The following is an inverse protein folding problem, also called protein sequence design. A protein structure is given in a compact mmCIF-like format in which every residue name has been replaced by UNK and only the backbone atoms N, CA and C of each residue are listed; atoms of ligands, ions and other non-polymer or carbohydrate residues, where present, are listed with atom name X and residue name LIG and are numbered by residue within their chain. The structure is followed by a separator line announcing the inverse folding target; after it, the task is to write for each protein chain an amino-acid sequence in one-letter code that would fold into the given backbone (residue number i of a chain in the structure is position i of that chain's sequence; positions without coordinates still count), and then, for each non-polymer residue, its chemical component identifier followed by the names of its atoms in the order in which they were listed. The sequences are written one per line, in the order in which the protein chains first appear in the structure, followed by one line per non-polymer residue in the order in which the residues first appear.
data_IF_990620185500
#
_entry.id   IF_990620185500
#
_cell.length_a   1.000
_cell.length_b   1.000
_cell.length_c   1.000
_cell.angle_alpha   90.00
_cell.angle_beta   90.00
_cell.angle_gamma   90.00
#
_symmetry.space_group_name_H-M   'P 1'
#
loop_
_entity.id
_entity.type
_entity.pdbx_description
1 polymer ?
#
# COMPACT_ATOMS: atom_id res chain seq x y z
N UNK A 1 1.36 45.82 -7.13
CA UNK A 1 2.40 44.37 -7.31
C UNK A 1 2.42 43.21 -6.51
N UNK A 2 1.84 42.54 -7.08
CA UNK A 2 1.21 41.21 -6.64
C UNK A 2 2.12 40.52 -7.17
N UNK A 3 2.82 39.85 -6.20
CA UNK A 3 3.96 38.40 -6.20
C UNK A 3 3.51 37.42 -6.37
N UNK A 4 3.87 37.11 -7.49
CA UNK A 4 2.97 35.36 -8.04
C UNK A 4 3.63 34.19 -7.44
N UNK A 5 5.03 35.01 -6.59
CA UNK A 5 5.49 33.86 -5.23
C UNK A 5 4.91 33.87 -4.20
N UNK A 6 3.51 34.38 -4.07
CA UNK A 6 2.75 34.05 -3.19
C UNK A 6 1.29 33.37 -3.11
N UNK A 7 1.47 32.47 -4.37
CA UNK A 7 0.29 31.79 -4.27
C UNK A 7 1.24 30.12 -3.65
N UNK A 8 1.17 30.05 -2.16
CA UNK A 8 1.65 29.34 -1.66
C UNK A 8 -0.12 28.86 -0.98
N UNK A 9 -0.19 27.89 -1.41
CA UNK A 9 -1.46 27.50 -0.53
C UNK A 9 -1.21 27.03 0.72
N UNK A 10 -2.14 28.30 1.57
CA UNK A 10 -2.41 28.56 2.72
C UNK A 10 -3.90 28.11 3.30
N UNK A 11 -2.88 26.52 3.04
CA UNK A 11 -3.88 25.33 3.60
C UNK A 11 -3.29 24.01 3.67
N UNK A 12 -2.09 23.63 4.29
CA UNK A 12 -1.26 21.98 4.23
C UNK A 12 -1.22 21.44 4.20
N UNK A 13 -2.57 20.72 3.38
CA UNK A 13 -3.13 19.25 3.39
C UNK A 13 -3.38 19.24 2.17
N UNK A 14 -2.52 18.24 1.62
CA UNK A 14 -2.73 17.65 0.39
C UNK A 14 -3.78 17.14 -0.18
N UNK A 15 -4.33 16.22 1.18
CA UNK A 15 -5.73 15.31 0.74
C UNK A 15 -6.65 15.53 2.33
N UNK A 16 -7.66 15.60 1.94
CA UNK A 16 -8.69 15.27 2.81
C UNK A 16 -8.78 14.46 3.78
N UNK A 17 -9.28 14.28 4.97
CA UNK A 17 -9.36 13.22 5.71
C UNK A 17 -9.97 12.07 4.88
N UNK A 18 -11.56 12.85 4.02
CA UNK A 18 -12.25 11.60 3.61
C UNK A 18 -11.62 10.62 2.65
N UNK A 19 -10.62 11.55 1.62
CA UNK A 19 -10.05 10.84 0.31
C UNK A 19 -9.15 9.78 1.22
N UNK A 20 -7.79 10.03 2.45
CA UNK A 20 -7.64 9.06 3.56
C UNK A 20 -7.89 8.10 3.77
N UNK A 21 -8.91 7.99 4.00
CA UNK A 21 -9.95 7.20 4.04
C UNK A 21 -10.60 6.49 3.05
N UNK A 22 -11.07 6.86 1.99
CA UNK A 22 -10.97 6.40 0.73
C UNK A 22 -10.04 5.33 0.10
N UNK A 23 -8.75 6.18 0.04
CA UNK A 23 -7.60 5.41 -0.10
C UNK A 23 -7.38 4.18 0.55
N UNK A 24 -7.65 4.34 2.08
CA UNK A 24 -7.46 3.01 2.79
C UNK A 24 -8.32 1.90 2.39
N UNK A 25 -9.87 2.10 2.07
CA UNK A 25 -10.91 1.19 1.89
C UNK A 25 -10.32 0.59 0.45
N UNK A 26 -10.12 1.50 -0.44
CA UNK A 26 -9.48 1.04 -1.82
C UNK A 26 -7.99 -0.18 -1.44
N UNK A 27 -7.27 0.15 -0.24
CA UNK A 27 -6.02 -0.95 -0.27
C UNK A 27 -6.95 -2.11 0.28
N UNK A 28 -8.00 -1.81 0.91
CA UNK A 28 -8.36 -3.19 1.71
C UNK A 28 -9.31 -4.03 0.09
N UNK A 29 -9.88 -3.08 -0.31
CA UNK A 29 -10.67 -3.49 -1.40
C UNK A 29 -9.78 -4.27 -2.81
N UNK A 30 -8.20 -3.83 -2.99
CA UNK A 30 -7.18 -3.92 -3.71
C UNK A 30 -6.76 -5.50 -3.20
N UNK A 31 -6.57 -5.78 -1.89
CA UNK A 31 -5.84 -6.57 -1.19
C UNK A 31 -6.97 -8.00 -1.15
N UNK A 32 -8.22 -7.82 -1.18
CA UNK A 32 -8.95 -8.73 -1.28
C UNK A 32 -9.76 -9.13 -2.25
N UNK A 33 -9.44 -8.20 -3.98
CA UNK A 33 -9.89 -8.67 -5.04
C UNK A 33 -8.86 -8.73 -6.09
N UNK A 34 -7.78 -8.08 -6.15
CA UNK A 34 -6.57 -8.03 -6.64
C UNK A 34 -5.39 -8.68 -6.20
N UNK A 35 -5.27 -8.96 -4.79
CA UNK A 35 -4.29 -10.47 -4.99
C UNK A 35 -4.88 -11.45 -4.86
N UNK A 36 -4.01 -12.36 -5.42
CA UNK A 36 -4.22 -13.61 -5.43
C UNK A 36 -3.18 -14.56 -4.24
N UNK A 37 -3.46 -15.30 -3.25
CA UNK A 37 -4.89 -15.69 -3.34
C UNK A 37 -6.28 -14.97 -3.04
N UNK A 38 -7.91 -14.98 -3.89
CA UNK A 38 -8.84 -14.16 -3.74
C UNK A 38 -9.32 -14.76 -2.37
N UNK A 39 -9.60 -16.33 -1.95
CA UNK A 39 -10.04 -16.94 -1.03
C UNK A 39 -10.26 -16.38 0.19
N UNK A 40 -9.14 -15.84 0.30
CA UNK A 40 -8.45 -14.90 1.52
C UNK A 40 -8.66 -13.27 1.51
N UNK A 41 -9.72 -13.21 2.29
CA UNK A 41 -10.18 -11.96 2.71
C UNK A 41 -9.74 -11.31 3.80
N UNK A 42 -9.38 -10.20 3.63
CA UNK A 42 -9.34 -9.22 5.50
C UNK A 42 -9.99 -8.34 5.63
N UNK A 43 -10.67 -8.05 6.45
CA UNK A 43 -11.15 -6.76 7.53
C UNK A 43 -10.51 -5.32 7.69
N UNK A 44 -10.80 -4.68 8.39
CA UNK A 44 -10.18 -3.47 8.66
C UNK A 44 -10.07 -3.61 9.39
N UNK A 45 -10.08 -4.69 10.70
CA UNK A 45 -10.04 -5.14 12.20
C UNK A 45 -8.87 -5.94 12.51
N UNK A 46 -8.60 -7.12 11.14
CA UNK A 46 -7.77 -8.52 10.83
C UNK A 46 -6.75 -8.04 9.86
N UNK A 47 -6.76 -6.65 9.59
CA UNK A 47 -5.68 -6.61 8.14
C UNK A 47 -4.33 -7.03 9.12
N UNK A 48 -3.74 -7.85 7.95
CA UNK A 48 -2.14 -8.65 8.83
C UNK A 48 -1.19 -7.73 8.69
N UNK A 49 -0.86 -6.59 8.18
CA UNK A 49 -0.17 -5.70 8.27
C UNK A 49 -0.25 -4.32 8.54
N UNK A 50 -0.23 -3.89 9.32
CA UNK A 50 -0.80 -2.48 9.14
C UNK A 50 0.16 -1.35 7.96
N UNK A 51 1.25 -1.72 7.74
CA UNK A 51 2.59 -1.14 7.46
C UNK A 51 1.74 -1.45 5.66
N UNK A 52 1.56 -2.84 5.17
CA UNK A 52 1.01 -3.18 4.05
C UNK A 52 -0.18 -2.43 3.96
N UNK A 53 -1.10 -2.43 4.45
CA UNK A 53 -1.99 -1.57 4.43
C UNK A 53 -1.77 0.38 3.99
N UNK A 54 -0.90 0.58 4.86
CA UNK A 54 -0.46 2.12 4.52
C UNK A 54 0.37 2.46 3.41
N UNK A 55 1.33 1.39 2.84
CA UNK A 55 1.65 1.71 1.34
C UNK A 55 0.97 1.05 0.81
N UNK A 56 0.09 0.28 0.67
CA UNK A 56 -1.42 0.63 -0.45
C UNK A 56 -1.82 1.54 -0.50
N UNK A 57 -2.75 2.03 0.56
CA UNK A 57 -3.10 3.60 0.21
C UNK A 57 -2.50 4.20 -0.34
N UNK A 58 -0.93 4.76 0.29
CA UNK A 58 -0.18 5.47 -0.14
C UNK A 58 0.02 5.26 -1.75
N UNK A 59 -0.15 4.37 -2.01
CA UNK A 59 -0.31 4.10 -4.24
C UNK A 59 -1.15 4.78 -4.50
N UNK A 60 -2.05 4.45 -3.85
CA UNK A 60 -3.73 5.15 -4.48
C UNK A 60 -3.52 6.52 -4.04
N UNK A 61 -3.04 7.58 -3.01
CA UNK A 61 -2.92 8.84 -3.14
C UNK A 61 -2.09 9.07 -4.14
N UNK A 62 -0.58 8.18 -4.38
CA UNK A 62 0.36 8.74 -5.65
C UNK A 62 -0.22 8.69 -6.80
N UNK A 63 -1.37 7.97 -6.80
CA UNK A 63 -2.12 7.70 -8.44
C UNK A 63 -2.71 8.86 -8.41
N UNK A 64 -3.39 9.41 -7.21
CA UNK A 64 -4.70 10.32 -7.48
C UNK A 64 -3.88 11.58 -7.67
N UNK A 65 -2.26 11.74 -7.19
CA UNK A 65 -1.54 13.50 -7.42
C UNK A 65 -0.97 12.92 -9.20
N UNK A 66 -0.93 12.10 -9.81
CA UNK A 66 -0.44 11.97 -10.92
C UNK A 66 -1.40 12.06 -11.38
N UNK A 67 -2.96 11.93 -11.60
CA UNK A 67 -4.14 12.02 -12.27
C UNK A 67 -4.28 13.93 -12.17
N UNK A 68 -3.99 14.24 -11.11
CA UNK A 68 -4.14 15.44 -11.06
C UNK A 68 -3.26 16.45 -11.84
N UNK A 69 -1.84 16.10 -11.82
CA UNK A 69 -0.62 16.56 -12.86
C UNK A 69 -0.85 16.38 -14.00
N UNK A 70 -1.41 14.95 -14.33
CA UNK A 70 -1.70 14.91 -16.08
C UNK A 70 -2.76 15.83 -16.51
N UNK A 71 -3.68 16.03 -15.63
CA UNK A 71 -4.93 17.43 -15.84
C UNK A 71 -4.63 18.43 -16.45
N UNK A 72 -3.58 18.64 -15.04
CA UNK A 72 -3.09 20.43 -15.43
C UNK A 72 -1.75 20.21 -16.23
N UNK A 73 -1.77 19.36 -16.97
CA UNK A 73 -0.23 19.59 -18.32
C UNK A 73 -1.33 19.59 -19.21
N UNK A 74 -2.12 20.55 -19.19
CA UNK A 74 -2.99 20.81 -20.50
C UNK A 74 -1.28 21.86 -21.22
N UNK A 75 -1.03 21.47 -22.39
CA UNK A 75 -0.14 22.07 -22.92
C UNK A 75 -0.49 23.26 -23.55
N UNK A 76 -0.14 24.72 -22.64
CA UNK A 76 -0.49 26.16 -23.48
C UNK A 76 0.45 26.03 -24.63
N UNK A 77 -0.07 25.75 -25.70
CA UNK A 77 0.34 26.07 -27.23
C UNK A 77 0.27 28.03 -27.46
N UNK A 78 0.99 28.33 -26.69
CA UNK A 78 0.83 29.77 -27.31
C UNK A 78 2.11 30.22 -27.83
N UNK A 79 2.22 30.90 -29.38
CA UNK A 79 3.75 30.94 -30.30
C UNK A 79 4.55 30.57 -29.86
N UNK A 80 4.75 29.04 -30.12
CA UNK A 80 5.55 28.67 -30.27
C UNK A 80 7.38 28.33 -29.32
N UNK A 81 7.00 28.68 -28.04
CA UNK A 81 7.22 28.39 -26.85
C UNK A 81 6.76 26.88 -25.77
N UNK A 82 6.96 25.97 -26.07
CA UNK A 82 6.47 24.97 -24.88
C UNK A 82 7.06 24.99 -23.56
N UNK A 83 6.61 25.79 -22.82
CA UNK A 83 7.32 25.64 -21.44
C UNK A 83 6.68 24.59 -20.75
N UNK A 84 7.36 23.81 -20.38
CA UNK A 84 6.94 22.52 -19.46
C UNK A 84 7.03 22.93 -17.81
N UNK A 85 6.01 23.35 -17.82
CA UNK A 85 6.31 24.34 -16.21
C UNK A 85 6.33 23.33 -14.99
N UNK A 86 6.12 21.99 -14.81
CA UNK A 86 6.17 21.04 -14.06
C UNK A 86 6.89 19.65 -14.49
N UNK A 87 8.08 19.55 -14.34
CA UNK A 87 8.98 18.22 -14.43
C UNK A 87 9.11 17.25 -13.57
N UNK A 88 8.34 17.13 -12.31
CA UNK A 88 7.78 16.51 -11.30
C UNK A 88 7.03 15.01 -11.89
N UNK A 89 6.54 14.94 -12.90
CA UNK A 89 4.99 13.70 -13.38
C UNK A 89 6.21 12.47 -13.43
N UNK A 90 7.40 12.44 -14.52
CA UNK A 90 8.60 11.43 -14.72
C UNK A 90 8.83 11.01 -13.41
N UNK A 91 9.10 11.59 -11.95
CA UNK A 91 9.74 10.90 -10.91
C UNK A 91 8.53 10.50 -9.87
N UNK A 92 7.15 11.12 -10.24
CA UNK A 92 5.97 10.69 -9.40
C UNK A 92 5.60 8.76 -10.26
N UNK A 93 5.87 8.97 -11.29
CA UNK A 93 5.56 8.03 -11.78
C UNK A 93 6.53 6.24 -11.68
N UNK A 94 7.54 6.89 -12.16
CA UNK A 94 8.94 5.64 -11.28
C UNK A 94 8.34 6.23 -9.72
N UNK A 95 8.45 6.56 -9.38
CA UNK A 95 8.14 6.11 -7.86
C UNK A 95 6.84 5.22 -7.54
N UNK A 96 5.70 5.30 -8.14
CA UNK A 96 4.67 4.63 -7.96
C UNK A 96 4.78 2.85 -8.75
N UNK A 97 5.21 2.83 -9.85
CA UNK A 97 6.07 1.45 -10.40
C UNK A 97 6.57 1.01 -9.50
N UNK A 98 7.79 1.48 -8.87
CA UNK A 98 8.70 1.06 -7.89
C UNK A 98 7.75 0.31 -6.30
N UNK A 99 6.45 1.39 -5.63
CA UNK A 99 5.84 1.01 -4.61
C UNK A 99 4.80 0.14 -5.25
N UNK A 100 4.39 -0.10 -6.28
CA UNK A 100 3.37 -0.63 -6.61
C UNK A 100 3.83 -2.13 -6.81
N UNK A 101 5.28 -2.79 -7.34
CA UNK A 101 5.93 -4.09 -7.31
C UNK A 101 6.22 -4.18 -6.48
N UNK A 102 7.14 -3.49 -5.11
CA UNK A 102 6.83 -3.87 -3.46
C UNK A 102 5.98 -4.59 -2.78
N UNK A 103 4.51 -3.45 -3.02
CA UNK A 103 3.16 -3.54 -2.06
C UNK A 103 2.71 -5.36 -2.76
N UNK A 104 3.01 -5.02 -4.14
CA UNK A 104 1.84 -6.69 -4.92
C UNK A 104 2.92 -7.42 -4.43
N UNK A 105 3.93 -7.96 -4.05
CA UNK A 105 5.20 -8.32 -3.86
C UNK A 105 5.06 -9.05 -2.04
N UNK A 106 4.90 -7.67 -1.59
CA UNK A 106 4.52 -8.29 0.08
C UNK A 106 2.84 -8.38 0.10
N UNK A 107 2.04 -8.06 -0.09
CA UNK A 107 0.84 -8.67 -0.33
C UNK A 107 0.53 -10.30 -0.60
N UNK A 108 1.10 -10.64 -1.87
CA UNK A 108 1.31 -11.72 -2.54
C UNK A 108 2.21 -12.75 -1.27
N UNK A 109 2.99 -12.60 -0.56
CA UNK A 109 4.05 -13.25 0.34
C UNK A 109 3.15 -13.62 1.30
N UNK A 110 2.13 -12.39 2.09
CA UNK A 110 1.36 -12.07 2.80
C UNK A 110 0.62 -13.75 3.09
N UNK A 111 -0.35 -13.52 2.01
CA UNK A 111 -1.60 -14.13 1.30
C UNK A 111 -1.07 -15.68 1.09
N UNK A 112 -0.04 -16.23 0.78
CA UNK A 112 1.11 -17.28 0.29
C UNK A 112 0.81 -18.08 1.59
N UNK A 113 1.70 -17.38 2.77
CA UNK A 113 1.93 -17.78 3.81
C UNK A 113 0.89 -18.18 4.57
N UNK A 114 -0.26 -17.41 4.56
CA UNK A 114 -1.66 -17.62 5.37
C UNK A 114 -1.93 -18.79 4.78
N UNK A 115 -2.30 -19.11 3.31
CA UNK A 115 -2.69 -20.16 2.87
C UNK A 115 -2.10 -21.53 2.94
N UNK A 116 -0.39 -21.31 2.74
CA UNK A 116 0.18 -22.41 3.32
C UNK A 116 0.18 -23.20 4.37
N UNK A 117 0.18 -21.97 5.85
CA UNK A 117 -0.59 -22.26 7.30
C UNK A 117 -1.56 -23.12 7.32
N UNK A 118 -2.72 -22.68 6.48
CA UNK A 118 -4.06 -23.14 6.54
C UNK A 118 -4.31 -24.25 5.70
N UNK A 119 -3.26 -25.08 4.69
CA UNK A 119 -3.00 -26.16 3.91
C UNK A 119 -2.49 -27.18 4.81
N UNK A 120 -0.93 -26.95 5.45
CA UNK A 120 -0.33 -27.63 6.21
C UNK A 120 -0.89 -27.93 7.84
N UNK A 121 -1.43 -26.75 8.09
CA UNK A 121 -1.05 -26.45 9.44
C UNK A 121 0.37 -26.33 10.49
N UNK A 122 0.29 -25.20 11.07
CA UNK A 122 1.87 -24.64 11.37
C UNK A 122 2.00 -26.00 12.25
N UNK A 123 3.51 -26.58 11.33
CA UNK A 123 4.45 -27.58 12.43
C UNK A 123 4.88 -27.03 13.47
N UNK A 124 3.97 -27.07 14.30
CA UNK A 124 4.50 -27.62 15.84
C UNK A 124 5.70 -28.32 16.15
N UNK A 125 6.46 -28.13 16.35
CA UNK A 125 7.98 -28.78 16.55
C UNK A 125 7.73 -29.91 18.11
N UNK A 126 7.64 -31.12 17.99
CA UNK A 126 7.44 -32.12 18.73
C UNK A 126 8.26 -32.11 19.85
N UNK A 127 9.34 -31.18 19.65
CA UNK A 127 10.58 -31.52 20.87
C UNK A 127 10.18 -30.66 22.02
N UNK A 128 9.02 -29.30 21.41
CA UNK A 128 8.34 -28.88 22.83
C UNK A 128 7.81 -29.51 23.98
N UNK A 129 7.34 -30.51 23.40
CA UNK A 129 6.41 -31.17 24.48
C UNK A 129 7.50 -31.88 25.41
N UNK A 130 8.90 -32.34 24.87
CA UNK A 130 9.91 -32.83 25.74
C UNK A 130 10.41 -32.33 26.72
N UNK A 131 9.81 -30.84 27.03
CA UNK A 131 11.13 -30.08 28.07
C UNK A 131 9.68 -29.74 28.91
N UNK A 132 8.86 -30.14 29.51
CA UNK A 132 8.09 -30.65 30.67
C UNK A 132 9.14 -30.74 32.00
N UNK A 133 9.26 -29.81 32.62
CA UNK A 133 10.27 -30.36 33.73
C UNK A 133 9.20 -31.12 35.08
N UNK A 134 8.88 -32.40 34.87
CA UNK A 134 7.91 -33.06 36.05
C UNK A 134 7.19 -33.90 35.66
N UNK A 135 7.48 -34.40 34.86
CA UNK A 135 7.08 -36.09 34.40
C UNK A 135 7.88 -37.13 34.14
N UNK A 136 8.74 -37.45 34.92
CA UNK A 136 9.82 -38.37 35.58
C UNK A 136 8.51 -39.67 36.21
N UNK A 137 7.62 -40.75 35.56
CA UNK A 137 7.29 -41.96 35.87
C UNK A 137 6.44 -42.23 34.80
N UNK A 138 5.96 -43.84 33.97
CA UNK A 138 6.92 -44.50 34.67
C UNK A 138 7.49 -45.72 33.94
N UNK A 139 8.53 -46.05 33.50
CA UNK A 139 8.71 -47.58 32.45
C UNK A 139 8.10 -48.46 33.54
N UNK A 140 7.08 -49.12 32.84
CA UNK A 140 6.78 -50.79 33.12
C UNK A 140 5.74 -51.18 31.83
#
# INVERSE_FOLDING_TARGET
MDWEESNHLIESREFTDNQLRSFLLMALDFYNTRITPMSIQATILDFPSLTLWLDTASMFALKSIIYRFNRNAFQYNDSGTSVSVEEKGPMYEATMQRIMQEVITACKSVKENINLENCYGGFSSEFLNMYVPGNLGSLS
#
